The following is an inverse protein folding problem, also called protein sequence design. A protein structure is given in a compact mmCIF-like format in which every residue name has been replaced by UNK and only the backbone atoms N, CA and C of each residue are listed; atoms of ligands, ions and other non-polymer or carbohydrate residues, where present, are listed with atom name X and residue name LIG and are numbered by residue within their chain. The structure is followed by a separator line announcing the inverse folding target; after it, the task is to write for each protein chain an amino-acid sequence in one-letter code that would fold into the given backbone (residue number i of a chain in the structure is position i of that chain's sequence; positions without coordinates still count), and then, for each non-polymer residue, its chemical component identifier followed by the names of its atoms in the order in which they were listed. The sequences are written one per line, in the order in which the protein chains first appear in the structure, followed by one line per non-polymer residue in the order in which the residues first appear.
data_IF_912649200419
#
_entry.id   IF_912649200419
#
_cell.length_a   1.000
_cell.length_b   1.000
_cell.length_c   1.000
_cell.angle_alpha   90.00
_cell.angle_beta   90.00
_cell.angle_gamma   90.00
#
_symmetry.space_group_name_H-M   'P 1'
#
loop_
_entity.id
_entity.type
_entity.pdbx_description
1 polymer ?
#
# COMPACT_ATOMS: atom_id res chain seq x y z
N UNK A 1 7.32 -0.72 -12.84
CA UNK A 1 6.89 1.00 -12.36
C UNK A 1 7.13 1.24 -13.64
N UNK A 2 8.29 1.31 -14.34
CA UNK A 2 8.82 2.56 -15.01
C UNK A 2 8.24 1.74 -16.73
N UNK A 3 7.85 0.51 -16.54
CA UNK A 3 6.96 0.02 -17.61
C UNK A 3 5.75 0.31 -17.81
N UNK A 4 5.31 0.57 -16.73
CA UNK A 4 3.80 1.13 -16.75
C UNK A 4 3.95 2.49 -16.83
N UNK A 5 4.68 3.42 -16.73
CA UNK A 5 4.66 5.06 -16.54
C UNK A 5 4.91 5.07 -17.90
N UNK A 6 5.50 4.04 -18.84
CA UNK A 6 5.80 4.27 -20.10
C UNK A 6 4.76 3.84 -21.49
N UNK A 7 3.75 3.16 -20.87
CA UNK A 7 2.48 2.40 -21.41
C UNK A 7 1.39 3.62 -21.24
N UNK A 8 1.56 4.56 -20.03
CA UNK A 8 0.97 5.75 -19.89
C UNK A 8 0.87 6.81 -20.82
N UNK A 9 2.55 6.95 -20.73
CA UNK A 9 3.06 7.60 -21.56
C UNK A 9 2.42 7.83 -23.22
N UNK A 10 2.85 6.69 -23.71
CA UNK A 10 2.26 5.87 -25.07
C UNK A 10 0.74 6.08 -24.99
N UNK A 11 -0.19 5.61 -24.15
CA UNK A 11 -1.42 5.95 -23.92
C UNK A 11 -1.73 7.46 -24.55
N UNK A 12 -1.29 8.09 -23.68
CA UNK A 12 -1.93 9.57 -23.93
C UNK A 12 -1.08 10.30 -25.31
N UNK A 13 0.14 9.41 -25.74
CA UNK A 13 0.79 10.13 -26.80
C UNK A 13 -0.01 9.69 -28.33
N UNK A 14 -1.15 8.55 -28.27
CA UNK A 14 -1.93 8.07 -28.91
C UNK A 14 -3.27 8.67 -29.12
N UNK A 15 -3.42 9.27 -27.94
CA UNK A 15 -4.55 9.77 -27.55
C UNK A 15 -4.59 10.35 -26.48
N UNK A 16 -4.55 11.89 -25.86
CA UNK A 16 -4.47 12.80 -25.21
C UNK A 16 -5.91 12.50 -23.79
N UNK A 17 -6.93 12.14 -24.60
CA UNK A 17 -8.39 12.24 -24.27
C UNK A 17 -8.43 10.93 -22.99
N UNK A 18 -7.02 9.86 -23.79
CA UNK A 18 -7.62 8.63 -22.60
C UNK A 18 -7.23 9.17 -21.14
N UNK A 19 -7.83 8.09 -20.41
CA UNK A 19 -7.72 8.48 -19.07
C UNK A 19 -7.23 6.81 -18.58
N UNK A 20 -6.07 7.05 -17.78
CA UNK A 20 -5.21 4.91 -17.92
C UNK A 20 -4.95 5.20 -16.56
N UNK A 21 -6.03 4.12 -15.86
CA UNK A 21 -5.88 4.09 -14.48
C UNK A 21 -4.80 2.91 -13.78
N UNK A 22 -4.31 2.35 -12.96
CA UNK A 22 -4.06 1.74 -11.96
C UNK A 22 -5.06 0.90 -11.40
N UNK A 23 -4.47 -0.79 -10.96
CA UNK A 23 -5.25 -1.16 -10.22
C UNK A 23 -4.63 -1.56 -8.93
N UNK A 24 -5.14 -1.48 -8.24
CA UNK A 24 -4.47 -2.11 -6.57
C UNK A 24 -4.77 -2.87 -5.64
N UNK A 25 -4.80 -3.80 -5.27
CA UNK A 25 -5.39 -4.37 -3.95
C UNK A 25 -5.39 -4.12 -2.84
N UNK A 26 -6.42 -3.24 -2.23
CA UNK A 26 -6.23 -2.43 -0.99
C UNK A 26 -6.69 -3.14 0.10
N UNK A 27 -6.40 -3.58 0.82
CA UNK A 27 -6.90 -4.08 2.56
C UNK A 27 -6.14 -3.10 3.23
N UNK A 28 -7.05 -2.28 4.01
CA UNK A 28 -6.58 -1.53 5.29
C UNK A 28 -6.70 -2.29 6.29
N UNK A 29 -5.86 -2.23 7.01
CA UNK A 29 -4.51 -2.90 8.28
C UNK A 29 -5.03 -1.98 9.26
N UNK A 30 -5.67 -2.09 10.14
CA UNK A 30 -5.90 -1.39 11.73
C UNK A 30 -4.85 -1.75 12.52
N UNK A 31 -4.68 -1.04 13.16
CA UNK A 31 -3.82 -1.18 14.44
C UNK A 31 -4.97 -2.12 15.72
N UNK A 32 -4.22 -3.43 16.22
CA UNK A 32 -4.94 -4.39 16.28
C UNK A 32 -5.32 -3.58 18.36
N UNK A 33 -4.74 -2.60 19.02
CA UNK A 33 -5.22 -2.11 20.08
C UNK A 33 -4.39 -0.57 19.85
N UNK A 34 -5.10 0.26 21.10
CA UNK A 34 -4.80 1.38 21.11
C UNK A 34 -2.89 1.77 21.37
N UNK A 35 -2.11 0.56 21.39
CA UNK A 35 -0.76 0.53 22.27
C UNK A 35 -0.42 1.24 20.81
N UNK A 36 0.80 2.17 21.35
CA UNK A 36 1.55 3.06 20.07
C UNK A 36 2.36 2.52 18.77
N UNK A 37 2.91 1.06 19.77
CA UNK A 37 3.27 0.27 18.87
C UNK A 37 2.49 -0.74 17.67
N UNK A 38 1.51 -0.90 18.29
CA UNK A 38 0.02 -1.05 17.37
C UNK A 38 -0.17 -0.55 16.19
N UNK A 39 -0.07 0.86 16.64
CA UNK A 39 -0.13 1.63 15.40
C UNK A 39 0.93 1.85 14.36
N UNK A 40 2.17 1.69 15.20
CA UNK A 40 3.05 1.96 14.25
C UNK A 40 3.56 0.77 13.08
N UNK A 41 2.92 -0.46 13.87
CA UNK A 41 2.55 -1.79 12.79
C UNK A 41 2.17 -1.06 11.75
N UNK A 42 0.63 -0.94 12.45
CA UNK A 42 -0.62 -0.54 11.67
C UNK A 42 0.03 -0.04 10.56
N UNK A 43 0.52 0.71 10.54
CA UNK A 43 0.94 2.29 9.28
C UNK A 43 1.88 1.99 8.72
N UNK A 44 3.15 0.98 9.17
CA UNK A 44 4.21 0.38 8.31
C UNK A 44 2.92 -0.75 7.21
N UNK A 45 2.57 -1.43 7.76
CA UNK A 45 1.76 -2.44 6.66
C UNK A 45 0.69 -1.25 5.30
N UNK A 46 0.51 -0.11 5.75
CA UNK A 46 -0.51 0.54 4.67
C UNK A 46 0.57 1.20 4.26
N UNK A 47 1.97 1.18 4.54
CA UNK A 47 2.60 2.14 3.34
C UNK A 47 3.34 0.99 2.55
N UNK A 48 3.53 0.00 2.92
CA UNK A 48 3.53 -0.98 2.23
C UNK A 48 2.83 -1.21 1.25
N UNK A 49 1.29 -1.26 1.21
CA UNK A 49 0.13 -1.52 0.55
C UNK A 49 0.08 0.09 -0.11
N UNK A 50 0.22 1.10 0.20
CA UNK A 50 0.57 2.52 -1.18
C UNK A 50 1.47 2.54 -1.56
N UNK A 51 2.58 1.50 -1.73
CA UNK A 51 3.94 2.11 -2.27
C UNK A 51 3.86 1.99 -3.95
N UNK A 52 2.75 1.08 -4.60
CA UNK A 52 2.55 1.00 -5.20
C UNK A 52 1.28 2.11 -6.27
N UNK A 53 0.35 2.64 -5.44
CA UNK A 53 -0.43 3.48 -6.19
C UNK A 53 0.46 4.74 -5.80
N UNK A 54 1.29 5.28 -4.63
CA UNK A 54 2.15 6.52 -4.69
C UNK A 54 3.08 6.34 -5.74
N UNK A 55 3.24 5.70 -6.48
CA UNK A 55 4.70 5.82 -7.39
C UNK A 55 3.49 5.77 -8.24
N UNK A 56 2.62 5.41 -9.04
CA UNK A 56 1.61 5.81 -10.20
C UNK A 56 0.70 6.94 -9.95
N UNK A 57 0.62 7.12 -8.61
CA UNK A 57 -0.48 8.70 -9.18
C UNK A 57 0.85 9.87 -8.59
N UNK A 58 1.91 10.23 -7.78
CA UNK A 58 2.91 10.85 -8.00
C UNK A 58 3.86 11.02 -8.48
N UNK A 59 4.28 9.76 -9.43
CA UNK A 59 5.67 9.82 -10.48
C UNK A 59 6.92 9.63 -9.71
N UNK A 60 6.75 9.46 -8.55
CA UNK A 60 8.13 8.94 -7.59
C UNK A 60 8.04 8.34 -6.08
N UNK A 61 9.32 8.01 -6.00
CA UNK A 61 9.48 6.81 -4.96
C UNK A 61 9.43 7.44 -4.01
N UNK A 62 8.30 6.97 -3.10
CA UNK A 62 8.20 7.77 -1.92
C UNK A 62 9.34 7.31 -1.06
N UNK A 63 9.61 8.55 0.09
CA UNK A 63 10.38 8.91 0.94
C UNK A 63 10.51 7.98 1.84
N UNK A 64 9.41 7.11 2.47
CA UNK A 64 9.17 6.31 3.02
C UNK A 64 10.02 4.56 2.67
N UNK A 65 9.88 4.76 1.51
CA UNK A 65 10.38 3.41 0.13
C UNK A 65 11.98 3.68 0.31
N UNK A 66 12.53 4.75 -0.05
CA UNK A 66 13.87 5.28 -0.09
C UNK A 66 14.62 5.00 1.37
N UNK A 67 13.96 5.44 2.56
CA UNK A 67 14.54 5.00 3.86
C UNK A 67 14.80 3.75 4.35
N UNK A 68 13.88 3.17 3.51
CA UNK A 68 13.21 1.50 3.81
C UNK A 68 14.94 0.81 3.33
N UNK A 69 14.65 1.00 2.16
CA UNK A 69 16.24 0.28 1.16
C UNK A 69 17.42 0.87 1.52
N UNK A 70 17.47 1.60 1.84
CA UNK A 70 18.47 2.71 2.93
C UNK A 70 18.66 1.63 4.15
N UNK A 71 18.45 1.58 5.21
CA UNK A 71 18.08 0.72 6.16
C UNK A 71 18.11 -0.93 6.07
N UNK A 72 17.95 -1.48 4.95
CA UNK A 72 18.13 -2.72 4.33
C UNK A 72 19.19 -3.10 3.55
N UNK A 73 20.33 -1.72 3.79
CA UNK A 73 21.21 -1.86 3.06
C UNK A 73 20.60 -2.41 1.24
N UNK A 74 19.61 -1.91 0.77
CA UNK A 74 19.14 -2.34 -1.18
C UNK A 74 19.70 -1.23 -1.90
N UNK A 75 20.91 -1.53 -2.40
CA UNK A 75 21.50 -0.92 -3.51
C UNK A 75 20.52 -0.59 -4.91
N UNK A 76 19.36 -0.25 -5.08
CA UNK A 76 18.04 0.01 -5.96
C UNK A 76 19.10 1.36 -6.48
N UNK A 77 19.68 1.47 -7.67
CA UNK A 77 19.86 2.65 -8.71
C UNK A 77 18.76 2.99 -9.61
N UNK A 78 18.30 4.32 -9.09
CA UNK A 78 17.58 4.62 -10.35
C UNK A 78 18.14 6.24 -11.17
N UNK A 79 17.98 6.05 -12.28
CA UNK A 79 18.73 6.91 -12.97
C UNK A 79 17.59 7.86 -13.69
N UNK A 80 17.92 9.13 -13.71
CA UNK A 80 17.68 10.45 -13.96
C UNK A 80 16.41 10.10 -15.26
N UNK A 81 16.23 9.70 -15.91
CA UNK A 81 16.07 9.29 -17.24
C UNK A 81 14.63 8.52 -16.54
N UNK A 82 15.01 7.16 -15.78
CA UNK A 82 13.75 6.22 -15.32
C UNK A 82 12.62 7.48 -14.11
N UNK A 83 13.31 7.96 -13.17
CA UNK A 83 12.76 9.36 -12.45
C UNK A 83 11.82 9.77 -13.25
N UNK A 84 12.20 10.89 -14.47
CA UNK A 84 11.56 11.43 -15.73
C UNK A 84 10.46 10.48 -15.82
N UNK A 85 10.87 9.49 -16.35
CA UNK A 85 9.75 8.17 -17.09
C UNK A 85 8.52 8.64 -15.71
N UNK A 86 9.15 8.47 -14.81
CA UNK A 86 7.83 7.75 -13.52
C UNK A 86 7.25 8.91 -13.18
N UNK A 87 7.86 10.57 -13.61
CA UNK A 87 7.36 11.64 -13.47
C UNK A 87 5.85 12.40 -14.50
N UNK A 88 6.35 11.62 -15.84
CA UNK A 88 5.89 12.17 -17.09
C UNK A 88 4.66 11.05 -17.18
N UNK A 89 5.22 9.81 -16.37
CA UNK A 89 3.61 8.59 -16.46
C UNK A 89 3.06 8.22 -15.35
N UNK A 90 2.84 9.26 -14.75
CA UNK A 90 1.29 9.61 -13.72
C UNK A 90 -0.20 8.75 -14.72
N UNK A 91 -0.69 8.02 -13.76
CA UNK A 91 -1.94 8.10 -13.57
C UNK A 91 -2.97 8.59 -13.90
N UNK A 92 -4.18 8.70 -14.38
CA UNK A 92 -5.20 9.64 -14.43
C UNK A 92 -6.15 9.43 -13.04
N UNK A 93 -6.23 8.16 -12.54
CA UNK A 93 -6.98 7.70 -11.69
C UNK A 93 -6.65 6.52 -11.12
N UNK A 94 -6.41 6.22 -9.60
CA UNK A 94 -6.57 4.55 -8.99
C UNK A 94 -7.45 3.86 -8.84
N UNK A 95 -8.13 2.69 -9.46
CA UNK A 95 -8.95 1.56 -9.29
C UNK A 95 -8.20 1.16 -7.76
N UNK A 96 -9.49 0.50 -6.88
CA UNK A 96 -8.98 -0.70 -6.42
C UNK A 96 -9.37 -1.90 -5.97
N UNK A 97 -9.22 -2.80 -5.64
CA UNK A 97 -10.33 -3.82 -5.14
C UNK A 97 -10.02 -3.89 -3.49
N UNK A 98 -11.78 -4.10 -3.08
CA UNK A 98 -11.10 -3.88 -1.39
C UNK A 98 -12.61 -5.48 -1.17
N UNK A 99 -12.23 -6.18 -0.72
CA UNK A 99 -12.20 -7.51 -0.21
C UNK A 99 -12.67 -7.50 1.51
N UNK A 100 -11.47 -7.01 1.78
CA UNK A 100 -11.63 -7.56 3.19
C UNK A 100 -10.76 -6.01 4.47
N UNK A 101 -11.04 -6.20 5.18
CA UNK A 101 -9.89 -5.75 6.47
C UNK A 101 -8.77 -6.42 7.26
N UNK A 102 -7.62 -6.09 7.55
CA UNK A 102 -6.55 -6.89 8.76
C UNK A 102 -6.51 -6.17 9.78
N UNK A 103 -5.98 -6.81 10.83
CA UNK A 103 -5.07 -6.03 11.70
C UNK A 103 -3.52 -6.07 12.05
N UNK A 104 -3.19 -5.24 12.23
CA UNK A 104 -1.62 -5.87 12.64
C UNK A 104 -1.31 -5.66 14.46
N UNK A 105 -0.36 -6.17 14.71
CA UNK A 105 0.31 -6.39 15.96
C UNK A 105 1.62 -6.28 16.13
N UNK A 106 2.12 -5.85 17.45
CA UNK A 106 3.41 -6.10 17.66
C UNK A 106 3.88 -7.11 18.48
N UNK A 107 2.45 -7.60 18.70
CA UNK A 107 2.69 -9.19 19.73
C UNK A 107 2.33 -10.21 18.90
N UNK A 108 2.93 -11.56 19.56
CA UNK A 108 2.78 -13.04 18.89
C UNK A 108 1.84 -13.78 19.21
N UNK A 109 1.70 -14.86 19.57
CA UNK A 109 0.50 -15.71 19.65
C UNK A 109 0.70 -15.66 21.28
N UNK A 110 1.97 -15.65 22.07
CA UNK A 110 2.07 -15.76 23.18
C UNK A 110 1.75 -14.28 23.96
N UNK A 111 1.85 -13.29 23.29
CA UNK A 111 1.36 -12.19 24.05
C UNK A 111 3.35 -11.43 24.09
N UNK A 112 3.67 -11.99 23.47
CA UNK A 112 5.62 -11.46 23.48
C UNK A 112 5.84 -10.56 21.75
N UNK A 113 6.73 -9.61 22.31
CA UNK A 113 6.85 -8.14 21.42
C UNK A 113 7.39 -9.47 19.85
N UNK A 114 7.12 -9.01 19.29
CA UNK A 114 7.57 -9.42 17.78
C UNK A 114 8.58 -8.47 17.68
N UNK A 115 9.74 -8.86 17.52
CA UNK A 115 11.25 -8.04 17.28
C UNK A 115 11.42 -7.77 15.88
N UNK A 116 10.60 -8.96 14.79
CA UNK A 116 10.86 -9.05 13.64
C UNK A 116 10.02 -8.42 12.73
N UNK A 117 9.15 -7.63 12.25
CA UNK A 117 8.05 -7.71 11.98
C UNK A 117 8.05 -7.50 10.34
N UNK A 118 8.64 -8.39 10.12
CA UNK A 118 8.47 -9.04 8.92
C UNK A 118 7.67 -10.98 8.84
N UNK A 119 7.46 -10.73 10.77
CA UNK A 119 6.52 -11.78 11.16
C UNK A 119 5.12 -11.20 11.30
N UNK A 120 5.22 -10.17 11.69
CA UNK A 120 3.76 -9.64 12.36
C UNK A 120 2.89 -10.40 11.89
N UNK A 121 1.91 -11.61 12.34
CA UNK A 121 1.20 -12.42 11.94
C UNK A 121 -0.28 -10.83 11.88
N UNK A 122 -1.10 -11.59 10.61
CA UNK A 122 -2.55 -10.43 10.83
C UNK A 122 -3.61 -11.46 11.78
N UNK A 123 -3.88 -10.47 12.95
CA UNK A 123 -4.85 -11.00 13.66
C UNK A 123 -6.12 -10.93 12.86
N UNK A 124 -7.39 -11.41 13.32
CA UNK A 124 -8.47 -11.68 13.17
C UNK A 124 -8.93 -10.05 14.27
N UNK A 125 -9.74 -9.40 13.35
CA UNK A 125 -10.30 -8.24 13.80
C UNK A 125 -11.79 -8.95 15.06
N UNK A 126 -11.33 -8.88 16.45
CA UNK A 126 -12.21 -9.29 17.19
C UNK A 126 -14.12 -8.11 16.70
N UNK A 127 -13.62 -7.09 16.38
CA UNK A 127 -15.01 -6.60 16.07
C UNK A 127 -16.11 -6.42 14.94
N UNK A 128 -15.32 -7.73 14.46
CA UNK A 128 -16.17 -7.76 12.50
C UNK A 128 -15.96 -8.74 12.28
N UNK A 129 -17.25 -9.44 11.52
CA UNK A 129 -17.38 -11.12 11.86
C UNK A 129 -16.48 -11.58 10.25
N UNK A 130 -16.29 -12.70 10.37
CA UNK A 130 -15.41 -13.08 9.58
C UNK A 130 -16.39 -14.24 8.43
N UNK A 131 -16.29 -14.01 7.30
CA UNK A 131 -16.64 -15.17 6.00
C UNK A 131 -16.31 -16.34 6.46
N UNK A 132 -17.18 -17.75 5.75
CA UNK A 132 -16.35 -19.22 6.33
C UNK A 132 -14.96 -19.03 5.65
N UNK A 133 -14.43 -18.35 5.08
CA UNK A 133 -12.90 -18.19 4.28
C UNK A 133 -12.33 -17.33 5.27
N UNK A 134 -12.73 -16.74 6.44
CA UNK A 134 -11.89 -16.02 7.44
C UNK A 134 -11.54 -14.64 7.31
N UNK A 135 -12.40 -14.29 6.26
CA UNK A 135 -11.96 -13.11 5.32
C UNK A 135 -12.95 -12.19 6.23
N UNK A 136 -12.27 -10.96 7.30
CA UNK A 136 -13.54 -10.18 7.58
C UNK A 136 -14.23 -9.24 6.30
N UNK A 137 -15.53 -9.16 7.27
CA UNK A 137 -16.88 -8.65 6.22
C UNK A 137 -16.93 -6.88 7.08
N UNK A 138 -15.74 -6.38 6.61
CA UNK A 138 -16.02 -4.59 7.02
C UNK A 138 -16.19 -3.79 6.02
N UNK A 139 -17.61 -3.59 5.81
CA UNK A 139 -18.45 -2.97 4.82
C UNK A 139 -17.41 -0.94 5.22
N UNK A 140 -17.09 -0.88 7.06
CA UNK A 140 -17.01 0.61 7.14
C UNK A 140 -15.38 1.24 6.68
N UNK A 141 -14.76 -0.19 6.29
CA UNK A 141 -13.25 -0.27 5.59
C UNK A 141 -13.45 0.48 4.43
N UNK A 142 -14.31 -0.13 3.49
CA UNK A 142 -14.67 0.88 2.57
C UNK A 142 -14.21 2.20 2.69
N UNK A 143 -14.73 2.60 3.01
CA UNK A 143 -14.84 3.78 3.11
C UNK A 143 -14.03 4.43 3.83
N UNK A 144 -13.43 4.28 4.74
CA UNK A 144 -12.06 4.28 5.46
C UNK A 144 -10.58 4.29 4.36
N UNK A 145 -10.95 3.14 3.16
CA UNK A 145 -10.00 2.86 2.33
C UNK A 145 -10.33 4.10 1.39
N UNK A 146 -11.52 4.97 1.21
CA UNK A 146 -11.69 5.88 -0.05
C UNK A 146 -11.00 7.29 0.89
N UNK A 147 -11.35 6.84 2.45
CA UNK A 147 -11.06 8.09 2.90
C UNK A 147 -9.58 8.78 2.75
N UNK A 148 -8.38 7.34 2.73
CA UNK A 148 -7.24 7.46 2.96
C UNK A 148 -6.30 7.58 1.25
N UNK A 149 -7.33 7.19 0.62
CA UNK A 149 -6.50 6.99 -1.05
C UNK A 149 -7.02 8.99 -1.46
N UNK A 150 -7.89 9.52 -1.23
CA UNK A 150 -8.21 11.14 -1.34
C UNK A 150 -7.06 12.18 -0.79
#
# INVERSE_FOLDING_TARGET
MIASAQVVKLGHKINPKFQIGCMVANVPVYPYSSKPEDQMSAQKEMNRRFFYSDVHARGEIPQYVLKKWDRKNYSIDISDEEKKILKEGKVDYIGFSYYMSGTATTLDENGELINDFSKAKWLSNPHVKASDWGWQIDPVGMRYTLNILD
#
